data_IF_398547228990
#
_entry.id   IF_398547228990
#
_cell.length_a   1.000
_cell.length_b   1.000
_cell.length_c   1.000
_cell.angle_alpha   90.00
_cell.angle_beta   90.00
_cell.angle_gamma   90.00
#
_symmetry.space_group_name_H-M   'P 1'
#
loop_
_entity.id
_entity.type
_entity.pdbx_description
1 polymer ?
#
# COMPACT_ATOMS: atom_id res chain seq x y z
N UNK A 1 8.55 -16.52 7.85
CA UNK A 1 7.19 -16.34 8.34
C UNK A 1 6.49 -17.69 8.57
N UNK A 2 5.81 -17.99 9.33
CA UNK A 2 4.81 -19.14 9.67
C UNK A 2 3.59 -19.19 8.86
N UNK A 3 3.57 -20.24 7.65
CA UNK A 3 2.60 -20.51 6.94
C UNK A 3 1.45 -20.02 7.24
N UNK A 4 0.59 -20.20 8.69
CA UNK A 4 -1.27 -20.11 8.92
C UNK A 4 -0.73 -18.44 8.85
N UNK A 5 0.30 -18.02 9.54
CA UNK A 5 0.00 -16.35 9.10
C UNK A 5 -0.25 -15.80 8.11
N UNK A 6 0.54 -16.03 6.73
CA UNK A 6 0.05 -15.77 5.35
C UNK A 6 -1.43 -16.03 4.90
N UNK A 7 -1.27 -17.17 5.39
CA UNK A 7 -3.19 -17.53 4.91
C UNK A 7 -4.34 -16.93 5.54
N UNK A 8 -4.08 -16.74 7.12
CA UNK A 8 -4.71 -15.73 7.54
C UNK A 8 -5.27 -14.25 6.89
N UNK A 9 -3.94 -13.99 6.71
CA UNK A 9 -4.05 -12.30 5.96
C UNK A 9 -4.29 -12.62 4.40
N UNK A 10 -4.27 -13.60 3.62
CA UNK A 10 -4.81 -14.06 2.43
C UNK A 10 -6.24 -14.02 2.46
N UNK A 11 -6.53 -14.84 3.82
CA UNK A 11 -8.55 -14.68 4.08
C UNK A 11 -8.67 -13.49 4.06
N UNK A 12 -8.14 -12.91 4.77
CA UNK A 12 -8.93 -11.25 5.25
C UNK A 12 -8.73 -10.41 3.94
N UNK A 13 -7.76 -10.57 2.86
CA UNK A 13 -7.63 -9.83 1.85
C UNK A 13 -8.79 -10.28 0.60
N UNK A 14 -8.95 -11.68 0.65
CA UNK A 14 -10.41 -12.35 0.13
C UNK A 14 -11.87 -11.86 0.77
N UNK A 15 -11.98 -12.00 2.09
CA UNK A 15 -13.24 -11.04 2.40
C UNK A 15 -13.28 -9.62 2.05
N UNK A 16 -12.43 -8.26 1.78
CA UNK A 16 -12.09 -7.35 1.56
C UNK A 16 -12.73 -7.61 -0.18
N UNK A 17 -11.56 -8.64 -0.91
CA UNK A 17 -12.26 -8.38 -2.21
C UNK A 17 -13.54 -8.67 -2.88
N UNK A 18 -14.26 -9.81 -1.88
CA UNK A 18 -15.38 -10.12 -2.85
C UNK A 18 -16.54 -9.34 -1.58
N UNK A 19 -16.57 -8.97 -0.32
CA UNK A 19 -17.54 -8.14 0.10
C UNK A 19 -18.30 -7.33 -0.32
N UNK A 20 -17.87 -6.33 -1.37
CA UNK A 20 -18.69 -5.44 -2.24
C UNK A 20 -19.85 -6.33 -2.90
N UNK A 21 -20.02 -7.55 -3.46
CA UNK A 21 -20.85 -8.35 -4.38
C UNK A 21 -21.97 -9.13 -3.04
N UNK A 22 -21.46 -9.31 -2.20
CA UNK A 22 -22.36 -9.65 -1.09
C UNK A 22 -23.69 -8.62 -0.85
N UNK A 23 -22.40 -7.34 -0.84
CA UNK A 23 -23.34 -6.15 -0.70
C UNK A 23 -24.24 -5.50 -1.55
N UNK A 24 -24.15 -5.79 -2.59
CA UNK A 24 -24.94 -5.42 -4.34
C UNK A 24 -24.27 -4.88 -5.14
N UNK A 25 -22.65 -4.53 -4.87
CA UNK A 25 -21.90 -4.06 -5.67
C UNK A 25 -21.77 -5.48 -7.02
N UNK A 26 -21.53 -4.35 -8.56
CA UNK A 26 -21.35 -5.41 -9.57
C UNK A 26 -19.92 -6.29 -9.56
N UNK A 27 -19.10 -5.62 -8.95
CA UNK A 27 -17.20 -5.56 -8.98
C UNK A 27 -17.59 -6.11 -7.66
N UNK A 28 -15.86 -6.91 -7.43
CA UNK A 28 -14.83 -7.20 -6.69
C UNK A 28 -14.26 -5.57 -6.17
N UNK A 29 -13.81 -5.40 -4.90
CA UNK A 29 -13.48 -4.46 -4.46
C UNK A 29 -11.99 -3.65 -5.09
N UNK A 30 -11.14 -4.59 -5.78
CA UNK A 30 -9.95 -4.17 -6.19
C UNK A 30 -10.31 -3.46 -8.25
N UNK A 31 -12.11 -3.69 -8.24
CA UNK A 31 -12.61 -3.58 -9.58
C UNK A 31 -13.68 -2.08 -9.63
N UNK A 32 -14.11 -1.86 -8.31
CA UNK A 32 -14.72 -0.52 -8.10
C UNK A 32 -13.30 0.66 -8.43
N UNK A 33 -14.41 1.81 -8.75
CA UNK A 33 -13.87 3.24 -9.36
C UNK A 33 -13.26 3.27 -8.06
N UNK A 34 -12.39 4.76 -7.35
CA UNK A 34 -11.76 4.96 -6.26
C UNK A 34 -13.10 5.41 -5.40
N UNK A 35 -14.14 6.52 -6.13
CA UNK A 35 -15.05 6.85 -5.27
C UNK A 35 -16.26 5.90 -4.82
N UNK A 36 -16.18 4.39 -5.57
CA UNK A 36 -17.15 3.49 -5.00
C UNK A 36 -16.25 2.41 -3.96
N UNK A 37 -14.87 2.49 -4.05
CA UNK A 37 -14.20 2.05 -2.89
C UNK A 37 -14.59 2.91 -1.72
N UNK A 38 -13.94 3.91 -2.02
CA UNK A 38 -14.01 5.03 -0.39
C UNK A 38 -15.76 4.59 -0.49
N UNK A 39 -16.80 5.04 -0.59
CA UNK A 39 -18.19 4.51 -0.43
C UNK A 39 -18.52 3.46 0.16
N UNK A 40 -17.81 2.61 -0.32
CA UNK A 40 -17.69 1.13 -0.05
C UNK A 40 -17.75 0.92 1.47
N UNK A 41 -16.17 1.19 1.77
CA UNK A 41 -15.47 1.18 2.99
C UNK A 41 -16.44 2.12 4.08
N UNK A 42 -16.46 2.93 4.26
CA UNK A 42 -17.45 4.08 4.75
C UNK A 42 -19.08 2.86 5.33
N UNK A 43 -19.46 2.74 4.20
CA UNK A 43 -20.79 1.81 4.72
C UNK A 43 -20.23 0.59 5.44
N UNK A 44 -19.26 0.24 5.02
CA UNK A 44 -18.87 -0.78 6.46
C UNK A 44 -18.63 -0.07 7.93
N UNK A 45 -18.80 0.62 8.22
CA UNK A 45 -17.78 1.57 9.30
C UNK A 45 -19.62 0.61 10.78
N UNK A 46 -20.39 1.10 10.05
CA UNK A 46 -21.79 0.40 11.15
C UNK A 46 -21.98 -0.85 10.78
N UNK A 47 -21.24 -2.00 10.04
CA UNK A 47 -21.65 -3.77 10.14
C UNK A 47 -21.96 -4.26 11.50
N UNK A 48 -23.04 -4.52 11.02
CA UNK A 48 -23.46 -5.79 12.54
C UNK A 48 -22.43 -6.82 12.58
N UNK A 49 -22.08 -7.28 11.36
CA UNK A 49 -21.44 -8.43 11.39
C UNK A 49 -19.69 -8.31 12.01
N UNK A 50 -20.19 -8.95 12.91
CA UNK A 50 -18.72 -9.73 13.87
C UNK A 50 -17.30 -9.68 13.08
N UNK A 51 -17.39 -10.36 11.77
CA UNK A 51 -16.79 -11.22 11.17
C UNK A 51 -15.85 -10.65 10.19
N UNK A 52 -16.86 -9.36 9.52
CA UNK A 52 -16.65 -8.28 8.75
C UNK A 52 -15.79 -6.87 9.34
N UNK A 53 -16.25 -6.62 10.63
CA UNK A 53 -15.58 -5.86 11.64
C UNK A 53 -14.27 -6.33 12.13
N UNK A 54 -14.41 -7.81 12.24
CA UNK A 54 -12.96 -8.07 12.94
C UNK A 54 -11.80 -8.08 11.59
N UNK A 55 -12.45 -8.60 10.14
CA UNK A 55 -11.61 -8.95 9.05
C UNK A 55 -11.11 -7.15 8.64
N UNK A 56 -12.09 -6.16 8.27
CA UNK A 56 -11.28 -5.13 8.40
C UNK A 56 -10.72 -4.59 9.32
N UNK A 57 -10.98 -4.70 10.85
CA UNK A 57 -9.70 -4.13 11.57
C UNK A 57 -8.74 -4.36 11.43
N UNK A 58 -8.46 -5.83 11.78
CA UNK A 58 -7.23 -6.48 11.58
C UNK A 58 -6.53 -6.09 9.99
N UNK A 59 -7.20 -5.88 8.89
CA UNK A 59 -6.46 -5.66 7.52
C UNK A 59 -6.35 -4.27 7.73
N UNK A 60 -6.42 -3.26 8.69
CA UNK A 60 -6.19 -1.71 8.65
C UNK A 60 -4.49 -1.31 8.81
N UNK A 61 -3.74 -2.33 9.85
CA UNK A 61 -2.97 -2.08 10.43
C UNK A 61 -1.66 -2.38 9.05
N UNK A 62 -2.00 -3.61 8.43
CA UNK A 62 -0.67 -4.19 7.70
C UNK A 62 -0.95 -3.55 6.18
N UNK A 63 -2.28 -2.78 6.26
CA UNK A 63 -2.26 -1.98 4.96
C UNK A 63 -1.55 -0.87 5.03
N UNK A 64 -1.32 -0.03 6.24
CA UNK A 64 -0.89 1.12 6.32
C UNK A 64 0.52 0.82 6.85
N UNK A 65 1.22 -0.19 6.87
CA UNK A 65 2.05 -0.71 7.08
C UNK A 65 3.24 -1.18 5.58
N UNK A 66 2.12 -1.39 4.75
CA UNK A 66 2.50 -1.66 3.44
C UNK A 66 2.62 -0.20 2.43
N UNK A 67 1.30 0.79 2.61
CA UNK A 67 1.33 1.34 2.02
C UNK A 67 2.03 2.60 2.57
N UNK A 68 2.95 3.19 3.54
CA UNK A 68 3.38 3.69 4.06
C UNK A 68 4.99 3.35 3.97
N UNK A 69 5.16 1.80 3.52
CA UNK A 69 6.63 1.48 4.10
C UNK A 69 7.18 1.22 2.06
N UNK A 70 6.14 1.36 1.35
CA UNK A 70 6.25 1.11 0.12
C UNK A 70 6.46 2.42 -1.12
N UNK A 71 7.68 2.37 -1.99
CA UNK A 71 8.41 3.78 -2.64
C UNK A 71 7.01 4.03 -3.51
N UNK A 72 6.34 3.34 -4.03
CA UNK A 72 5.49 3.80 -5.07
C UNK A 72 4.44 5.16 -4.10
N UNK A 73 3.93 4.97 -2.83
CA UNK A 73 3.40 5.71 -2.26
C UNK A 73 4.27 6.94 -1.83
N UNK A 74 5.47 6.73 -1.83
CA UNK A 74 6.13 8.10 -1.34
C UNK A 74 5.26 9.79 -1.88
N UNK A 75 5.75 9.96 -2.81
CA UNK A 75 5.55 11.02 -3.66
C UNK A 75 4.15 11.34 -2.92
N UNK A 76 2.87 10.14 -3.52
CA UNK A 76 1.13 10.50 -3.21
C UNK A 76 1.44 11.01 -1.92
N UNK A 77 1.93 10.90 -0.62
CA UNK A 77 2.16 10.81 0.60
C UNK A 77 3.11 12.09 0.76
N UNK A 78 3.53 12.99 -0.05
CA UNK A 78 4.81 14.29 0.03
C UNK A 78 5.38 13.55 1.56
N UNK A 79 5.98 12.69 0.95
CA UNK A 79 7.45 11.80 1.76
C UNK A 79 8.04 11.50 0.79
N UNK A 80 9.90 12.18 0.75
CA UNK A 80 11.06 11.72 0.54
C UNK A 80 12.09 10.78 0.57
N UNK A 81 10.90 9.63 1.37
CA UNK A 81 11.62 8.06 1.10
C UNK A 81 12.41 8.15 2.62
N UNK A 82 13.01 7.49 3.49
CA UNK A 82 13.86 7.19 4.61
C UNK A 82 15.07 7.36 4.51
N UNK A 83 15.79 7.63 2.89
CA UNK A 83 17.26 8.28 2.91
C UNK A 83 17.13 9.57 2.39
N UNK A 84 15.95 10.58 1.80
CA UNK A 84 16.47 11.61 1.27
C UNK A 84 16.47 11.41 0.20
N UNK A 85 17.02 10.12 -0.65
CA UNK A 85 17.71 10.56 -1.89
C UNK A 85 18.53 11.80 -1.78
N UNK A 86 19.38 12.14 -1.11
CA UNK A 86 20.64 13.21 -1.18
C UNK A 86 21.22 12.86 -2.25
N UNK A 87 21.28 13.98 -3.38
CA UNK A 87 22.46 14.23 -4.29
C UNK A 87 23.64 13.32 -4.24
N UNK A 88 24.16 12.56 -5.30
CA UNK A 88 25.33 11.63 -5.32
C UNK A 88 26.00 12.97 -4.73
N UNK A 89 26.84 12.78 -3.59
CA UNK A 89 27.65 13.29 -3.53
C UNK A 89 29.76 12.62 -3.92
N UNK A 90 29.56 12.96 -5.58
CA UNK A 90 30.59 12.68 -6.16
C UNK A 90 32.00 12.60 -4.98
N UNK A 91 33.04 12.42 -4.60
CA UNK A 91 34.34 12.38 -3.79
C UNK A 91 35.05 13.05 -5.00
N UNK A 92 36.04 13.90 -4.46
CA UNK A 92 36.81 14.42 -5.14
C UNK A 92 37.53 13.43 -6.21
N UNK A 93 37.92 12.65 -6.36
CA UNK A 93 38.36 11.52 -7.08
C UNK A 93 37.51 11.36 -8.14
N UNK A 94 36.36 10.96 -7.78
CA UNK A 94 35.40 10.67 -9.06
C UNK A 94 35.19 11.84 -10.30
N UNK A 95 35.28 13.01 -9.56
CA UNK A 95 34.86 14.12 -10.10
C UNK A 95 36.62 14.27 -10.82
N UNK A 96 37.64 14.30 -10.61
CA UNK A 96 38.70 13.86 -11.04
C UNK A 96 38.56 13.26 -12.61
N UNK A 97 38.07 12.37 -12.12
CA UNK A 97 38.36 11.07 -13.03
C UNK A 97 37.40 11.31 -14.21
N UNK A 98 36.04 11.58 -14.00
CA UNK A 98 35.15 12.45 -14.88
C UNK A 98 35.61 13.17 -15.97
N UNK A 99 36.03 14.24 -15.26
CA UNK A 99 36.62 15.32 -16.32
C UNK A 99 38.19 14.70 -16.96
N UNK A 100 39.12 13.72 -16.62
CA UNK A 100 39.56 12.92 -17.87
C UNK A 100 39.00 12.22 -18.64
N UNK A 101 38.16 11.78 -18.21
CA UNK A 101 37.62 10.48 -19.28
C UNK A 101 36.94 11.20 -19.98
N UNK A 102 36.67 12.57 -19.72
CA UNK A 102 35.94 13.52 -21.42
C UNK A 102 33.91 13.34 -21.58
N UNK A 103 33.88 12.43 -20.48
CA UNK A 103 32.19 12.58 -20.38
C UNK A 103 31.49 14.36 -20.05
N UNK A 104 31.56 14.89 -20.93
CA UNK A 104 31.10 16.15 -20.83
C UNK A 104 29.44 16.07 -20.83
#
# INVERSE_FOLDING_TARGET
MDPNISDDFRSLIFILEYLPLIKGYRSRFSRLSEENRKNFLLSQETTESDTIRAALANLKLPVYLVYYGHESSFEAISYDGPFGNPPERLSESRIYYKKILGES
#
